data_IF_241808389972
#
_entry.id   IF_241808389972
#
_cell.length_a   1.000
_cell.length_b   1.000
_cell.length_c   1.000
_cell.angle_alpha   90.00
_cell.angle_beta   90.00
_cell.angle_gamma   90.00
#
_symmetry.space_group_name_H-M   'P 1'
#
loop_
_entity.id
_entity.type
_entity.pdbx_description
1 polymer ?
#
# COMPACT_ATOMS: atom_id res chain seq x y z
N UNK A 1 -47.51 -5.56 -23.92
CA UNK A 1 -46.82 -5.01 -22.50
C UNK A 1 -45.80 -5.66 -21.82
N UNK A 2 -45.15 -6.99 -22.85
CA UNK A 2 -44.07 -7.22 -22.66
C UNK A 2 -42.71 -6.48 -23.32
N UNK A 3 -42.68 -6.46 -24.32
CA UNK A 3 -41.89 -5.02 -24.47
C UNK A 3 -41.86 -3.42 -24.26
N UNK A 4 -43.04 -3.40 -23.80
CA UNK A 4 -42.87 -2.35 -23.07
C UNK A 4 -42.46 -2.46 -21.59
N UNK A 5 -42.14 -3.60 -21.05
CA UNK A 5 -41.28 -4.27 -19.52
C UNK A 5 -39.75 -4.60 -20.34
N UNK A 6 -39.32 -4.49 -21.33
CA UNK A 6 -37.80 -4.76 -20.99
C UNK A 6 -37.83 -3.28 -21.70
N UNK A 7 -38.40 -1.95 -22.30
CA UNK A 7 -38.31 -0.81 -22.07
C UNK A 7 -37.80 -0.11 -21.23
N UNK A 8 -38.66 -0.42 -20.01
CA UNK A 8 -38.56 0.02 -18.88
C UNK A 8 -37.59 -0.63 -17.70
N UNK A 9 -36.99 -2.05 -17.81
CA UNK A 9 -35.82 -2.43 -17.49
C UNK A 9 -33.91 -1.74 -18.11
N UNK A 10 -34.37 -1.72 -18.80
CA UNK A 10 -32.97 -0.94 -19.72
C UNK A 10 -33.20 0.67 -19.06
N UNK A 11 -34.27 1.60 -18.90
CA UNK A 11 -34.31 2.54 -18.73
C UNK A 11 -33.73 3.00 -17.01
N UNK A 12 -34.39 1.86 -16.29
CA UNK A 12 -33.55 1.32 -15.01
C UNK A 12 -31.78 0.89 -14.76
N UNK A 13 -31.57 0.34 -15.59
CA UNK A 13 -30.15 0.16 -15.39
C UNK A 13 -29.18 1.22 -16.04
N UNK A 14 -29.12 1.86 -14.60
CA UNK A 14 -27.94 3.01 -14.82
C UNK A 14 -26.71 2.40 -14.51
N UNK A 15 -25.72 3.37 -14.92
CA UNK A 15 -24.36 2.29 -15.23
C UNK A 15 -24.07 2.58 -13.86
N UNK A 16 -23.43 1.42 -12.61
CA UNK A 16 -22.68 1.63 -11.71
C UNK A 16 -21.57 2.20 -11.82
N UNK A 17 -21.11 3.11 -11.42
CA UNK A 17 -19.57 3.60 -11.04
C UNK A 17 -19.05 2.31 -10.26
N UNK A 18 -18.49 1.36 -10.18
CA UNK A 18 -17.69 0.91 -9.47
C UNK A 18 -16.27 1.34 -9.97
N UNK A 19 -16.36 2.38 -8.77
CA UNK A 19 -14.94 2.99 -8.86
C UNK A 19 -13.91 2.09 -8.43
N UNK A 20 -12.90 1.73 -9.39
CA UNK A 20 -11.66 0.72 -9.32
C UNK A 20 -11.03 0.89 -7.99
N UNK A 21 -11.22 -0.26 -7.02
CA UNK A 21 -10.78 -0.33 -5.85
C UNK A 21 -8.81 -0.03 -5.50
N UNK A 22 -8.56 1.08 -5.46
CA UNK A 22 -7.28 2.01 -5.09
C UNK A 22 -6.73 1.20 -3.96
N UNK A 23 -6.40 -0.15 -4.04
CA UNK A 23 -5.57 -0.77 -2.66
C UNK A 23 -4.34 -1.22 -2.35
N UNK A 24 -3.58 -0.74 -1.44
CA UNK A 24 -2.51 -1.05 -0.77
C UNK A 24 -2.49 -2.40 -0.13
N UNK A 25 -1.41 -3.10 0.22
CA UNK A 25 -1.81 -4.14 1.35
C UNK A 25 -0.63 -4.18 2.22
N UNK A 26 -0.75 -4.22 3.56
CA UNK A 26 0.62 -4.37 4.08
C UNK A 26 0.69 -5.63 5.07
N UNK A 27 1.31 -6.07 5.19
CA UNK A 27 1.73 -7.52 5.72
C UNK A 27 2.74 -7.07 6.90
N UNK A 28 2.47 -7.44 8.28
CA UNK A 28 3.28 -7.23 8.92
C UNK A 28 3.86 -8.26 9.41
N UNK A 29 4.73 -9.49 9.69
CA UNK A 29 5.70 -10.39 9.88
C UNK A 29 6.28 -10.84 11.01
N UNK A 30 5.97 -11.04 12.05
CA UNK A 30 7.01 -11.64 13.32
C UNK A 30 8.16 -12.50 13.07
N UNK A 31 9.72 -11.78 12.55
CA UNK A 31 10.52 -13.50 12.21
C UNK A 31 11.03 -13.54 12.99
N UNK A 32 11.39 -15.02 13.70
CA UNK A 32 12.20 -15.71 14.21
C UNK A 32 13.37 -15.70 14.34
N UNK A 33 13.38 -16.40 12.91
CA UNK A 33 15.11 -16.33 12.25
C UNK A 33 15.89 -14.89 12.54
N UNK A 34 15.44 -13.85 12.39
CA UNK A 34 15.62 -12.73 12.50
C UNK A 34 15.76 -11.94 13.34
N UNK A 35 14.83 -12.08 14.66
CA UNK A 35 14.38 -11.15 15.95
C UNK A 35 13.76 -9.60 15.43
N UNK A 36 13.23 -9.82 14.29
CA UNK A 36 12.60 -8.52 13.75
C UNK A 36 11.05 -8.85 13.49
N UNK A 37 10.42 -7.46 13.29
CA UNK A 37 8.89 -7.29 12.77
C UNK A 37 9.30 -6.45 11.37
N UNK A 38 8.68 -7.50 10.50
CA UNK A 38 8.81 -7.23 9.25
C UNK A 38 7.61 -6.81 8.42
N UNK A 39 8.12 -5.46 7.66
CA UNK A 39 6.83 -4.88 6.96
C UNK A 39 6.46 -4.90 5.67
N UNK A 40 5.63 -5.46 4.71
CA UNK A 40 5.74 -5.76 3.07
C UNK A 40 4.40 -5.16 2.63
N UNK A 41 5.06 -3.81 2.59
CA UNK A 41 3.77 -2.77 1.82
C UNK A 41 4.23 -2.89 0.02
N UNK A 42 2.83 -3.47 -0.70
CA UNK A 42 2.84 -4.04 -1.84
C UNK A 42 1.07 -2.91 -2.27
N UNK A 43 2.04 -2.50 -3.59
CA UNK A 43 1.27 -1.67 -4.38
C UNK A 43 1.08 -1.96 -5.89
N UNK A 44 -0.52 -1.67 -6.51
CA UNK A 44 -0.40 -2.06 -8.13
C UNK A 44 -0.08 -0.59 -8.54
N UNK A 45 1.30 -1.21 -9.49
CA UNK A 45 1.99 0.28 -10.13
C UNK A 45 1.09 0.92 -10.79
N UNK A 46 0.26 0.77 -11.49
CA UNK A 46 -0.95 1.62 -12.30
C UNK A 46 -1.63 2.37 -11.36
N UNK A 47 -1.69 2.27 -10.27
CA UNK A 47 -2.45 2.95 -9.05
C UNK A 47 -1.23 3.66 -8.15
N UNK A 48 -0.38 3.25 -8.33
CA UNK A 48 1.22 4.26 -7.83
C UNK A 48 1.05 5.16 -8.85
N UNK A 49 1.59 4.83 -10.08
CA UNK A 49 1.80 5.80 -10.58
C UNK A 49 1.06 7.34 -10.92
N UNK A 50 -0.75 6.69 -10.75
CA UNK A 50 -1.24 8.13 -11.02
C UNK A 50 -1.55 8.48 -9.63
N UNK A 51 -1.22 7.96 -8.56
CA UNK A 51 -1.19 8.60 -6.78
C UNK A 51 0.41 9.44 -6.42
N UNK A 52 1.19 9.03 -7.32
CA UNK A 52 2.38 9.57 -7.26
C UNK A 52 2.77 10.64 -7.57
N UNK A 53 2.20 10.65 -9.32
CA UNK A 53 1.82 12.01 -10.28
C UNK A 53 1.64 13.32 -9.31
N UNK A 54 0.37 12.41 -8.48
CA UNK A 54 -0.67 13.75 -7.62
C UNK A 54 0.11 14.43 -6.48
N UNK A 55 0.86 13.79 -5.93
CA UNK A 55 1.79 13.72 -4.91
C UNK A 55 2.89 14.45 -5.29
N UNK A 56 3.48 14.53 -6.00
CA UNK A 56 5.06 14.77 -6.40
C UNK A 56 5.32 15.76 -7.41
N UNK A 57 4.36 16.32 -7.96
CA UNK A 57 4.60 17.32 -8.95
C UNK A 57 5.29 16.62 -10.20
N UNK A 58 4.43 16.07 -11.21
CA UNK A 58 5.06 16.35 -12.25
C UNK A 58 4.64 14.41 -12.65
N UNK A 59 5.93 14.17 -14.11
CA UNK A 59 6.04 13.15 -14.55
C UNK A 59 6.67 11.76 -13.55
N UNK A 60 5.96 11.25 -13.34
CA UNK A 60 6.83 9.93 -11.99
C UNK A 60 6.79 8.60 -13.43
N UNK A 61 8.06 8.03 -12.99
CA UNK A 61 7.96 6.60 -13.81
C UNK A 61 8.13 5.80 -12.97
N UNK A 62 7.46 4.76 -12.15
CA UNK A 62 7.74 4.05 -11.10
C UNK A 62 8.14 2.93 -11.89
N UNK A 63 7.96 2.53 -12.95
CA UNK A 63 8.36 1.25 -13.28
C UNK A 63 9.91 1.23 -13.90
N UNK A 64 10.23 2.33 -14.40
CA UNK A 64 12.13 1.97 -14.89
C UNK A 64 12.53 3.12 -14.10
N UNK A 65 12.18 4.26 -13.38
CA UNK A 65 13.07 4.93 -12.78
C UNK A 65 13.31 4.84 -11.24
N UNK A 66 15.14 4.51 -10.90
CA UNK A 66 15.08 4.30 -9.10
C UNK A 66 14.47 5.53 -8.74
N UNK A 67 15.09 6.78 -8.82
CA UNK A 67 14.95 7.88 -8.62
C UNK A 67 13.30 8.02 -7.64
N UNK A 68 12.38 7.54 -8.58
CA UNK A 68 11.18 7.68 -8.55
C UNK A 68 10.88 6.40 -7.61
N UNK A 69 11.27 5.57 -8.03
CA UNK A 69 10.72 4.26 -6.90
C UNK A 69 11.33 4.75 -5.32
N UNK A 70 12.46 5.33 -5.27
CA UNK A 70 13.35 5.67 -3.67
C UNK A 70 12.24 6.54 -3.28
N UNK A 71 11.77 7.45 -4.11
CA UNK A 71 11.40 8.79 -3.31
C UNK A 71 9.47 8.50 -3.44
N UNK A 72 9.17 7.63 -3.97
CA UNK A 72 7.85 6.94 -3.68
C UNK A 72 8.12 5.64 -2.43
N UNK A 73 9.24 5.05 -2.32
CA UNK A 73 9.34 4.34 -0.99
C UNK A 73 9.43 5.24 0.53
N UNK A 74 10.35 6.15 -0.09
CA UNK A 74 10.62 7.27 1.32
C UNK A 74 9.46 7.69 2.02
N UNK A 75 8.03 8.06 0.96
CA UNK A 75 7.03 8.53 1.20
C UNK A 75 6.25 7.27 2.07
N UNK A 76 6.10 6.44 1.59
CA UNK A 76 5.68 5.13 2.05
C UNK A 76 6.09 4.96 3.40
N UNK A 77 7.21 4.94 3.74
CA UNK A 77 8.12 4.93 5.02
C UNK A 77 8.09 6.08 6.01
N UNK A 78 7.72 7.29 5.72
CA UNK A 78 7.23 8.03 6.63
C UNK A 78 5.95 8.22 7.09
N UNK A 79 4.61 7.59 6.32
CA UNK A 79 3.49 7.28 6.70
C UNK A 79 3.03 6.21 7.32
N UNK A 80 4.49 5.39 7.64
CA UNK A 80 3.78 4.17 8.41
C UNK A 80 4.26 4.33 9.78
N UNK A 81 3.54 3.62 11.16
CA UNK A 81 4.34 3.83 12.24
C UNK A 81 3.66 2.73 12.99
N UNK A 82 4.59 2.11 13.70
CA UNK A 82 3.95 1.08 14.61
C UNK A 82 4.52 1.11 15.88
N UNK A 83 3.49 1.16 16.86
CA UNK A 83 3.73 1.10 18.05
C UNK A 83 3.32 0.22 19.43
N UNK A 84 4.11 -0.52 20.76
CA UNK A 84 3.53 -1.22 21.27
C UNK A 84 2.24 -1.27 21.73
N UNK A 85 1.26 -2.04 22.36
CA UNK A 85 0.07 -1.96 22.99
C UNK A 85 0.19 -0.93 24.02
N UNK A 86 1.52 -0.25 24.44
CA UNK A 86 1.06 0.73 25.49
C UNK A 86 1.87 1.74 24.77
N UNK A 87 2.04 2.05 23.69
CA UNK A 87 1.86 3.06 22.92
C UNK A 87 3.67 3.55 22.69
N UNK A 88 4.20 2.73 22.88
CA UNK A 88 5.93 3.10 22.37
C UNK A 88 5.97 2.67 21.29
N UNK A 89 6.94 3.62 20.35
CA UNK A 89 6.87 3.92 18.97
C UNK A 89 8.44 2.64 18.71
N UNK A 90 7.88 2.16 17.58
CA UNK A 90 8.94 1.23 17.34
C UNK A 90 9.44 1.48 15.89
N UNK A 91 11.24 1.97 16.00
CA UNK A 91 11.77 2.57 14.98
C UNK A 91 11.42 1.53 14.01
N UNK A 92 11.56 1.98 12.65
CA UNK A 92 11.32 1.34 11.16
C UNK A 92 12.57 1.23 11.05
N UNK A 93 13.46 0.86 9.85
CA UNK A 93 14.39 0.80 9.70
C UNK A 93 14.01 0.96 7.91
N UNK A 94 14.32 1.21 7.23
CA UNK A 94 14.12 0.66 5.40
C UNK A 94 15.10 -0.30 5.54
N UNK A 95 15.18 -1.37 4.45
CA UNK A 95 15.24 -2.34 3.86
C UNK A 95 15.38 -2.37 2.27
N UNK A 96 14.70 -1.66 1.44
CA UNK A 96 14.55 -1.29 -0.16
C UNK A 96 13.30 -1.25 -0.70
N UNK A 97 13.00 -1.05 -1.62
CA UNK A 97 12.04 -1.21 -2.47
C UNK A 97 12.47 -1.75 -4.20
N UNK A 98 11.04 -2.52 -4.58
CA UNK A 98 11.30 -2.84 -5.87
C UNK A 98 9.87 -3.36 -6.69
N UNK A 99 10.55 -3.51 -8.00
CA UNK A 99 9.38 -3.58 -8.97
C UNK A 99 9.44 -4.94 -8.77
N UNK A 100 8.52 -5.76 -9.04
CA UNK A 100 8.18 -7.01 -8.94
C UNK A 100 6.98 -7.22 -9.93
N UNK A 101 6.92 -7.82 -11.15
CA UNK A 101 5.73 -8.01 -12.07
C UNK A 101 4.94 -6.78 -12.19
N UNK A 102 3.66 -6.53 -11.85
CA UNK A 102 2.41 -5.89 -11.77
C UNK A 102 2.77 -5.08 -10.49
N UNK A 103 3.84 -5.01 -9.45
CA UNK A 103 3.49 -4.48 -8.27
C UNK A 103 4.82 -3.71 -7.77
N UNK A 104 4.59 -2.77 -7.19
CA UNK A 104 5.48 -2.23 -6.45
C UNK A 104 6.07 -2.37 -4.90
N UNK A 105 6.94 -2.48 -3.98
CA UNK A 105 7.12 -3.08 -2.84
C UNK A 105 8.07 -2.43 -2.37
N UNK A 106 7.21 -1.93 -1.10
CA UNK A 106 8.47 -1.41 -0.11
C UNK A 106 8.63 -2.50 1.50
N UNK A 107 9.83 -2.45 1.86
CA UNK A 107 10.11 -3.14 2.89
C UNK A 107 10.77 -2.65 4.03
N UNK A 108 9.95 -2.35 5.11
CA UNK A 108 10.73 -2.20 6.35
C UNK A 108 11.04 -2.59 7.46
N UNK A 109 11.89 -3.03 8.16
CA UNK A 109 11.69 -3.71 9.49
C UNK A 109 12.60 -3.01 10.90
N UNK A 110 12.10 -3.57 12.04
CA UNK A 110 11.98 -3.53 13.61
C UNK A 110 12.57 -4.56 14.16
N UNK A 111 13.76 -4.07 14.88
CA UNK A 111 13.99 -5.18 16.20
C UNK A 111 12.84 -5.45 16.87
N UNK A 112 12.39 -7.36 17.28
CA UNK A 112 11.31 -7.36 18.11
C UNK A 112 11.41 -7.00 19.49
N UNK A 113 10.87 -5.58 19.89
CA UNK A 113 10.61 -5.60 21.22
C UNK A 113 10.78 -6.71 22.74
N UNK A 114 11.94 -6.50 23.39
CA UNK A 114 11.88 -7.72 24.54
C UNK A 114 10.67 -7.61 25.32
N UNK A 115 9.76 -8.62 25.61
CA UNK A 115 8.69 -9.04 26.58
C UNK A 115 7.84 -8.01 26.04
N UNK A 116 7.19 -8.36 24.26
CA UNK A 116 6.34 -7.63 23.66
C UNK A 116 4.99 -8.14 23.85
N UNK A 117 3.96 -7.91 24.31
CA UNK A 117 2.65 -8.25 23.89
C UNK A 117 2.21 -8.65 22.79
N UNK A 118 2.47 -6.92 22.48
CA UNK A 118 1.66 -6.86 20.76
C UNK A 118 1.56 -5.68 20.27
N UNK A 119 1.53 -5.20 19.01
CA UNK A 119 1.74 -4.13 18.15
C UNK A 119 -0.11 -3.70 17.88
N UNK A 120 0.11 -2.26 17.64
CA UNK A 120 -0.77 -1.49 16.84
C UNK A 120 -0.29 -0.49 15.70
N UNK A 121 -0.98 -0.62 14.93
CA UNK A 121 -1.05 0.75 13.88
C UNK A 121 -1.04 1.79 13.73
N UNK A 122 -0.32 3.01 13.83
CA UNK A 122 -1.18 4.55 13.72
C UNK A 122 -1.38 4.91 12.54
#
# INVERSE_FOLDING_TARGET
MRFLLIIVCLLVAAPIEAHQLKSSVTTVLFNKRTNNVELMHRFYLHDTEHAVGTLFEGKIDIISNKVDQQRFAKYVESHVALQTLSGEPIPLSSVGAQVDGKFFWVYQEAPIPQGIEGIKNE
#
